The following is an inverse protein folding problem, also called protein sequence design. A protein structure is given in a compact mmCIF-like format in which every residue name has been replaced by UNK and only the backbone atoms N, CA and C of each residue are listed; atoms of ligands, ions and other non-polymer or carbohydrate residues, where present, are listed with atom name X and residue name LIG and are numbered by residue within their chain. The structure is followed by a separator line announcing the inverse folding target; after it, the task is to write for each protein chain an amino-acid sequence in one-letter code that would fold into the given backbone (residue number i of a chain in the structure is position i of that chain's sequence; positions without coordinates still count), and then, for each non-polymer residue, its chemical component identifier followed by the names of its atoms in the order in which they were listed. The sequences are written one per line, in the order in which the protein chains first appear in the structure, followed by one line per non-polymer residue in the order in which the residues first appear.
data_IF_393630713957
#
_entry.id   IF_393630713957
#
_cell.length_a   1.000
_cell.length_b   1.000
_cell.length_c   1.000
_cell.angle_alpha   90.00
_cell.angle_beta   90.00
_cell.angle_gamma   90.00
#
_symmetry.space_group_name_H-M   'P 1'
#
loop_
_entity.id
_entity.type
_entity.pdbx_description
1 polymer ?
#
# COMPACT_ATOMS: atom_id res chain seq x y z
N UNK A 1 -26.84 -5.40 -45.54
CA UNK A 1 -25.39 -4.33 -44.32
C UNK A 1 -25.05 -5.59 -43.27
N UNK A 2 -23.86 -6.62 -43.74
CA UNK A 2 -23.23 -6.65 -42.52
C UNK A 2 -22.20 -5.71 -41.81
N UNK A 3 -22.67 -5.84 -40.55
CA UNK A 3 -21.85 -5.53 -39.38
C UNK A 3 -20.42 -6.03 -39.09
N UNK A 4 -19.97 -5.56 -39.57
CA UNK A 4 -18.22 -6.19 -39.64
C UNK A 4 -17.98 -5.58 -38.20
N UNK A 5 -17.94 -6.82 -37.09
CA UNK A 5 -17.33 -6.98 -35.65
C UNK A 5 -15.90 -6.33 -36.11
N UNK A 6 -15.51 -5.55 -35.74
CA UNK A 6 -14.31 -5.12 -35.54
C UNK A 6 -13.90 -5.66 -34.15
N UNK A 7 -12.59 -6.98 -34.66
CA UNK A 7 -12.14 -7.75 -33.10
C UNK A 7 -11.44 -6.61 -32.78
N UNK A 8 -11.69 -6.48 -31.17
CA UNK A 8 -10.40 -5.86 -30.19
C UNK A 8 -9.39 -6.32 -30.35
N UNK A 9 -8.72 -5.51 -30.63
CA UNK A 9 -6.87 -6.23 -30.57
C UNK A 9 -6.98 -6.96 -29.17
N UNK A 10 -6.33 -8.09 -29.07
CA UNK A 10 -5.86 -9.17 -27.98
C UNK A 10 -4.84 -7.71 -27.45
N UNK A 11 -5.13 -7.34 -26.36
CA UNK A 11 -3.90 -6.62 -25.69
C UNK A 11 -2.82 -7.91 -25.22
N UNK A 12 -2.06 -7.55 -25.17
CA UNK A 12 -0.59 -8.22 -25.22
C UNK A 12 -0.35 -8.28 -24.01
N UNK A 13 -0.05 -10.23 -23.68
CA UNK A 13 0.18 -10.86 -22.68
C UNK A 13 0.75 -9.72 -21.90
N UNK A 14 0.14 -9.37 -20.39
CA UNK A 14 0.90 -9.06 -19.38
C UNK A 14 2.64 -9.81 -19.25
N UNK A 15 3.38 -9.18 -19.14
CA UNK A 15 4.59 -9.73 -19.07
C UNK A 15 5.10 -10.53 -17.29
N UNK A 16 5.61 -11.57 -17.63
CA UNK A 16 6.12 -12.15 -16.48
C UNK A 16 6.73 -11.31 -14.99
N UNK A 17 6.81 -11.59 -13.94
CA UNK A 17 7.12 -10.66 -12.85
C UNK A 17 7.79 -11.49 -12.54
N UNK A 18 9.44 -11.10 -11.59
CA UNK A 18 10.39 -11.54 -11.15
C UNK A 18 9.93 -11.04 -9.80
N UNK A 19 10.75 -12.44 -9.10
CA UNK A 19 10.37 -12.60 -7.81
C UNK A 19 11.08 -10.87 -7.31
N UNK A 20 10.57 -11.12 -6.32
CA UNK A 20 11.16 -9.73 -5.23
C UNK A 20 12.35 -10.09 -4.19
N UNK A 21 13.26 -8.87 -4.24
CA UNK A 21 14.46 -9.55 -3.02
C UNK A 21 13.59 -9.39 -1.74
N UNK A 22 14.29 -10.78 -0.95
CA UNK A 22 12.95 -10.60 0.34
C UNK A 22 14.54 -10.70 1.07
N UNK A 23 15.98 -10.13 1.17
CA UNK A 23 16.56 -10.55 1.92
C UNK A 23 17.23 -9.18 2.83
N UNK A 24 15.77 -8.55 3.30
CA UNK A 24 15.69 -7.50 3.85
C UNK A 24 15.14 -7.73 5.37
N UNK A 25 15.37 -6.93 6.26
CA UNK A 25 14.52 -7.35 7.83
C UNK A 25 13.44 -6.21 8.65
N UNK A 26 13.11 -4.74 8.28
CA UNK A 26 12.28 -4.07 8.62
C UNK A 26 12.15 -3.15 7.04
N UNK A 27 10.16 -3.24 7.30
CA UNK A 27 9.98 -2.47 5.95
C UNK A 27 8.92 -1.74 6.88
N UNK A 28 8.30 -0.53 5.92
CA UNK A 28 7.04 0.41 6.23
C UNK A 28 5.89 0.97 5.18
N UNK A 29 5.39 0.50 5.92
CA UNK A 29 3.91 0.51 4.93
C UNK A 29 3.31 1.89 5.09
N UNK A 30 3.44 2.51 4.09
CA UNK A 30 2.89 3.72 3.75
C UNK A 30 1.81 4.40 2.87
N UNK A 31 0.36 4.32 3.30
CA UNK A 31 -0.58 4.36 2.47
C UNK A 31 -1.70 5.63 2.98
N UNK A 32 -2.57 5.81 2.37
CA UNK A 32 -3.49 6.59 2.40
C UNK A 32 -4.39 6.63 3.79
N UNK A 33 -4.97 5.44 3.74
CA UNK A 33 -6.36 5.45 4.51
C UNK A 33 -6.59 3.97 5.03
N UNK A 34 -6.66 3.37 6.20
CA UNK A 34 -7.32 2.32 6.96
C UNK A 34 -7.67 1.38 5.53
N UNK A 35 -7.13 0.74 5.22
CA UNK A 35 -8.32 -0.49 4.57
C UNK A 35 -6.74 -0.44 2.88
N UNK A 36 -6.24 0.49 2.70
CA UNK A 36 -5.77 0.58 1.49
C UNK A 36 -4.63 -1.01 1.58
N UNK A 37 -3.91 -0.90 2.33
CA UNK A 37 -2.65 -2.68 2.37
C UNK A 37 -3.91 -3.82 1.97
N UNK A 38 -4.79 -3.63 2.69
CA UNK A 38 -5.89 -5.31 2.60
C UNK A 38 -6.66 -5.49 1.04
N UNK A 39 -6.59 -4.56 0.62
CA UNK A 39 -7.06 -4.74 -0.76
C UNK A 39 -6.20 -4.96 -2.00
N UNK A 40 -5.12 -5.63 -1.32
CA UNK A 40 -3.86 -6.42 -2.37
C UNK A 40 -2.33 -6.69 -1.89
N UNK A 41 -2.32 -6.42 -0.49
CA UNK A 41 -1.08 -6.20 0.09
C UNK A 41 -0.96 -7.21 1.22
N UNK A 42 -1.76 -6.96 2.01
CA UNK A 42 -2.03 -8.14 3.21
C UNK A 42 -1.13 -9.55 3.34
N UNK A 43 -1.82 -10.01 2.18
CA UNK A 43 -1.10 -11.56 2.26
C UNK A 43 0.71 -11.59 2.35
N UNK A 44 0.69 -10.98 1.44
CA UNK A 44 2.21 -10.44 1.58
C UNK A 44 3.07 -9.83 2.99
N UNK A 45 2.34 -9.17 3.57
CA UNK A 45 2.83 -8.96 4.67
C UNK A 45 2.70 -9.83 5.89
N UNK A 46 1.72 -10.78 5.40
CA UNK A 46 1.53 -12.18 6.39
C UNK A 46 2.92 -12.70 6.28
N UNK A 47 3.06 -12.75 4.96
CA UNK A 47 4.33 -13.95 4.62
C UNK A 47 5.89 -13.54 5.00
N UNK A 48 5.50 -12.24 5.25
CA UNK A 48 7.27 -11.41 5.81
C UNK A 48 6.94 -11.48 7.27
N UNK A 49 5.96 -11.26 8.10
CA UNK A 49 5.55 -11.42 9.76
C UNK A 49 5.71 -12.69 10.33
N UNK A 50 5.40 -14.45 8.89
CA UNK A 50 6.27 -15.21 9.38
C UNK A 50 7.15 -15.79 9.70
N UNK A 51 7.68 -15.35 8.31
CA UNK A 51 9.46 -14.89 8.13
C UNK A 51 10.47 -14.36 9.07
N UNK A 52 9.45 -13.43 10.20
CA UNK A 52 10.41 -12.47 10.95
C UNK A 52 10.68 -11.63 10.89
N UNK A 53 10.32 -10.77 9.73
CA UNK A 53 10.19 -9.40 9.36
C UNK A 53 9.68 -8.92 10.13
N UNK A 54 10.12 -7.32 10.50
CA UNK A 54 9.61 -6.51 11.12
C UNK A 54 9.00 -5.74 10.02
N UNK A 55 7.38 -5.51 10.34
CA UNK A 55 6.48 -4.72 8.96
C UNK A 55 5.65 -3.65 9.72
N UNK A 56 5.63 -2.47 9.90
CA UNK A 56 5.56 -1.65 10.38
C UNK A 56 4.24 -0.35 9.32
N UNK A 57 3.35 -0.48 10.17
CA UNK A 57 2.11 0.48 9.04
C UNK A 57 1.88 2.06 9.38
N UNK A 58 2.07 2.92 8.58
CA UNK A 58 1.72 4.22 8.49
C UNK A 58 0.66 5.17 8.05
N UNK A 59 -0.58 4.83 8.51
CA UNK A 59 -1.39 5.37 7.81
C UNK A 59 -1.59 7.05 7.40
N UNK A 60 -1.54 7.34 6.58
CA UNK A 60 -1.58 9.01 6.32
C UNK A 60 -2.41 9.56 6.94
N UNK A 61 -3.81 9.10 6.90
CA UNK A 61 -5.35 9.48 7.38
C UNK A 61 -5.23 8.65 8.33
N UNK A 62 -6.63 9.06 8.94
CA UNK A 62 -7.73 8.10 9.30
C UNK A 62 -8.73 7.66 8.51
N UNK A 63 -9.03 7.78 7.57
CA UNK A 63 -10.19 7.41 6.67
C UNK A 63 -11.42 7.93 7.14
N UNK A 64 -11.27 8.90 7.74
CA UNK A 64 -12.25 10.18 8.12
C UNK A 64 -13.34 10.10 7.35
N UNK A 65 -13.10 10.49 6.16
CA UNK A 65 -14.43 10.48 5.46
C UNK A 65 -14.67 9.70 4.43
N UNK A 66 -14.35 8.46 4.72
CA UNK A 66 -14.61 7.32 3.78
C UNK A 66 -16.16 6.79 4.50
N UNK A 67 -16.69 6.87 5.00
CA UNK A 67 -18.19 6.60 5.35
C UNK A 67 -19.29 7.44 5.87
N UNK A 68 -20.24 7.47 4.24
CA UNK A 68 -21.30 8.66 4.28
C UNK A 68 -21.92 8.85 5.43
N UNK A 69 -22.61 7.74 6.03
CA UNK A 69 -23.36 7.51 6.75
C UNK A 69 -22.80 7.89 8.33
N UNK A 70 -21.80 8.64 8.82
CA UNK A 70 -21.27 8.01 10.00
C UNK A 70 -20.27 10.01 9.84
N UNK A 71 -20.28 9.97 11.66
CA UNK A 71 -19.67 11.57 11.26
C UNK A 71 -18.31 11.29 11.35
N UNK A 72 -17.42 12.14 10.66
CA UNK A 72 -15.87 12.06 10.76
C UNK A 72 -15.26 11.87 12.01
N UNK A 73 -15.58 11.97 13.25
CA UNK A 73 -15.20 11.69 14.56
C UNK A 73 -14.86 10.23 15.18
N UNK A 74 -16.60 9.55 14.63
CA UNK A 74 -16.64 8.56 14.89
C UNK A 74 -16.00 7.73 13.70
N UNK A 75 -16.49 7.71 12.51
CA UNK A 75 -15.84 7.15 11.29
C UNK A 75 -14.12 7.20 11.87
N UNK A 76 -13.39 8.11 11.94
CA UNK A 76 -11.81 7.83 12.49
C UNK A 76 -11.61 7.16 13.52
N UNK A 77 -12.71 6.75 14.23
CA UNK A 77 -12.58 5.86 15.43
C UNK A 77 -12.67 4.42 15.37
N UNK A 78 -13.45 4.55 14.58
CA UNK A 78 -13.85 2.99 14.00
C UNK A 78 -13.09 2.60 13.15
N UNK A 79 -12.55 3.26 11.90
CA UNK A 79 -11.50 3.02 11.17
C UNK A 79 -10.42 2.40 11.48
N UNK A 80 -9.45 3.33 12.44
CA UNK A 80 -8.51 3.23 13.53
C UNK A 80 -8.45 1.81 14.34
N UNK A 81 -9.30 1.70 14.84
CA UNK A 81 -9.85 0.37 15.45
C UNK A 81 -10.04 -1.06 14.53
N UNK A 82 -10.42 -0.67 13.34
CA UNK A 82 -10.52 -2.01 12.26
C UNK A 82 -9.28 -2.29 11.79
N UNK A 83 -8.53 -0.83 11.37
CA UNK A 83 -7.11 -0.92 10.64
C UNK A 83 -6.06 -1.69 12.15
N UNK A 84 -6.01 -1.56 13.39
CA UNK A 84 -5.40 -2.35 14.02
C UNK A 84 -5.63 -3.95 14.38
N UNK A 85 -6.89 -3.86 14.43
CA UNK A 85 -7.43 -5.26 14.06
C UNK A 85 -6.83 -6.34 13.21
N UNK A 86 -6.69 -5.55 11.86
CA UNK A 86 -6.48 -6.29 10.86
C UNK A 86 -5.26 -6.38 10.59
N UNK A 87 -4.27 -5.33 11.17
CA UNK A 87 -2.86 -5.06 10.93
C UNK A 87 -2.49 -6.58 11.89
N UNK A 88 -2.82 -6.92 12.97
CA UNK A 88 -3.00 -7.80 13.95
C UNK A 88 -2.55 -9.05 12.87
N UNK A 89 -3.77 -9.49 12.42
CA UNK A 89 -4.22 -10.56 11.56
C UNK A 89 -3.22 -10.92 11.05
N UNK A 90 -2.19 -10.09 10.40
CA UNK A 90 -1.23 -10.21 9.68
C UNK A 90 0.18 -9.89 10.05
N UNK A 91 0.01 -10.14 11.70
CA UNK A 91 1.26 -10.15 12.33
C UNK A 91 2.04 -8.97 12.76
N UNK A 92 1.44 -7.80 12.25
CA UNK A 92 1.73 -6.41 12.26
C UNK A 92 1.49 -5.63 13.86
N UNK A 93 2.34 -5.41 14.27
CA UNK A 93 2.33 -4.82 15.68
C UNK A 93 1.86 -3.62 15.93
N UNK A 94 2.87 -2.74 14.65
CA UNK A 94 2.98 -1.32 14.94
C UNK A 94 2.16 -0.54 13.72
N UNK A 95 1.33 0.35 14.09
CA UNK A 95 0.13 0.96 13.17
C UNK A 95 0.38 2.24 13.87
N UNK A 96 0.77 3.27 12.45
CA UNK A 96 0.82 5.15 13.29
C UNK A 96 0.08 5.73 11.84
N UNK A 97 -0.92 6.37 12.72
CA UNK A 97 -1.67 7.61 12.19
C UNK A 97 -1.18 8.85 12.13
N UNK A 98 -0.71 9.44 10.99
CA UNK A 98 0.33 10.93 10.55
C UNK A 98 -0.91 11.64 10.72
N UNK A 99 -2.24 11.99 10.81
CA UNK A 99 -3.32 12.69 11.42
C UNK A 99 -3.58 13.55 10.10
N UNK A 100 -3.22 13.65 8.97
CA UNK A 100 -3.56 14.50 7.71
C UNK A 100 -5.13 14.44 7.26
N UNK A 101 -5.57 15.18 7.21
CA UNK A 101 -6.87 15.30 6.62
C UNK A 101 -7.32 14.00 5.36
N UNK A 102 -8.54 13.10 5.60
CA UNK A 102 -9.12 12.48 4.96
C UNK A 102 -9.75 12.97 3.40
N UNK A 103 -9.31 12.48 2.39
CA UNK A 103 -9.99 13.12 1.11
C UNK A 103 -9.50 14.14 0.32
N UNK A 104 -8.45 14.86 1.18
CA UNK A 104 -7.91 16.30 0.66
C UNK A 104 -6.51 16.41 1.08
N UNK A 105 -5.69 15.23 0.47
CA UNK A 105 -4.45 15.26 0.72
C UNK A 105 -3.91 15.97 -0.45
N UNK A 106 -2.63 16.37 -0.62
CA UNK A 106 -2.18 17.54 -1.44
C UNK A 106 -0.62 16.91 -1.47
N UNK A 107 0.00 16.32 -2.10
CA UNK A 107 1.16 16.76 -2.55
C UNK A 107 2.03 17.50 -2.89
N UNK A 108 2.88 17.54 -1.37
CA UNK A 108 3.89 18.93 -0.70
C UNK A 108 4.55 18.91 0.22
N UNK A 109 5.26 19.53 0.97
CA UNK A 109 6.32 19.80 1.84
C UNK A 109 5.40 19.36 3.36
N UNK A 110 3.77 19.13 3.57
CA UNK A 110 3.43 18.76 4.59
C UNK A 110 3.23 17.60 4.21
N UNK A 111 2.77 16.87 3.80
CA UNK A 111 2.97 15.58 3.20
C UNK A 111 4.07 15.09 3.63
N UNK A 112 5.33 15.03 2.31
CA UNK A 112 6.67 14.48 2.35
C UNK A 112 7.07 14.61 4.05
N UNK A 113 6.58 15.83 4.87
CA UNK A 113 7.60 16.11 6.21
C UNK A 113 6.86 14.82 6.99
N UNK A 114 5.00 14.64 7.06
CA UNK A 114 4.97 14.04 7.80
C UNK A 114 5.59 12.25 7.54
N UNK A 115 5.45 11.80 6.39
CA UNK A 115 6.13 10.60 5.85
C UNK A 115 7.91 10.21 6.27
N UNK A 116 8.43 11.18 5.89
CA UNK A 116 9.52 11.65 6.26
C UNK A 116 10.12 11.40 7.90
N UNK A 117 9.22 11.74 8.97
CA UNK A 117 9.20 11.62 10.04
C UNK A 117 8.74 10.23 10.42
N UNK A 118 8.02 9.74 10.07
CA UNK A 118 8.13 7.94 10.05
C UNK A 118 9.20 7.12 9.82
N UNK A 119 9.80 7.79 8.39
CA UNK A 119 11.02 6.85 8.07
C UNK A 119 12.19 7.24 8.92
N UNK A 120 12.26 8.37 9.11
CA UNK A 120 13.77 8.38 10.06
C UNK A 120 13.36 7.33 11.64
N UNK A 121 12.30 7.59 12.21
CA UNK A 121 11.69 6.68 13.08
C UNK A 121 12.38 5.50 13.19
N UNK A 122 10.91 4.66 12.03
CA UNK A 122 11.26 3.45 11.98
C UNK A 122 12.78 2.84 11.07
N UNK A 123 13.00 3.80 10.20
CA UNK A 123 14.55 3.21 9.75
C UNK A 123 13.97 2.11 8.80
N UNK A 124 13.17 1.85 7.80
CA UNK A 124 13.22 0.69 7.19
C UNK A 124 14.13 0.83 6.00
N UNK A 125 14.21 -0.49 5.60
CA UNK A 125 15.26 -1.11 4.20
C UNK A 125 14.20 -1.09 3.06
N UNK A 126 13.12 -1.28 2.95
CA UNK A 126 12.11 -1.36 2.09
C UNK A 126 10.84 -0.46 2.51
N UNK A 127 10.06 0.23 1.65
CA UNK A 127 9.22 1.16 1.80
C UNK A 127 8.35 0.79 1.00
N UNK A 128 7.03 0.15 1.22
CA UNK A 128 5.81 0.19 0.89
C UNK A 128 4.69 0.72 0.63
N UNK A 129 4.23 1.34 -0.65
CA UNK A 129 2.74 2.27 -0.80
C UNK A 129 2.05 1.46 -1.82
N UNK A 130 1.07 2.19 -2.11
CA UNK A 130 -0.40 1.69 -3.00
C UNK A 130 0.22 1.96 -4.40
N UNK A 131 -0.48 1.63 -5.30
CA UNK A 131 -0.32 2.66 -6.51
C UNK A 131 -0.90 4.12 -6.46
N UNK A 132 0.12 4.83 -7.03
CA UNK A 132 0.19 6.11 -7.24
C UNK A 132 0.02 6.60 -8.91
N UNK A 133 0.01 5.89 -9.64
CA UNK A 133 -0.58 6.53 -11.12
C UNK A 133 -1.77 6.95 -10.94
N UNK A 134 -2.31 7.56 -12.60
CA UNK A 134 -3.39 8.14 -12.77
C UNK A 134 -4.40 7.01 -12.54
N UNK A 135 -3.96 5.99 -12.93
CA UNK A 135 -5.54 5.14 -12.76
C UNK A 135 -4.92 3.63 -12.33
N UNK A 136 -5.59 2.65 -12.28
CA UNK A 136 -5.75 1.34 -11.76
C UNK A 136 -5.34 0.46 -12.82
N UNK A 137 -5.09 0.90 -14.02
CA UNK A 137 -5.38 0.38 -15.49
C UNK A 137 -6.65 0.65 -16.28
N UNK A 138 -5.80 1.08 -17.85
CA UNK A 138 -7.32 1.38 -18.57
C UNK A 138 -7.97 3.06 -18.33
N UNK A 139 -9.02 2.64 -18.22
CA UNK A 139 -9.70 4.40 -17.65
C UNK A 139 -10.24 4.00 -16.42
N UNK A 140 -9.64 3.35 -15.28
CA UNK A 140 -10.26 3.33 -13.91
C UNK A 140 -9.20 4.10 -13.12
N UNK A 141 -9.75 5.72 -13.06
CA UNK A 141 -8.96 7.00 -12.24
C UNK A 141 -8.91 6.07 -10.98
N UNK A 142 -7.54 6.56 -10.36
CA UNK A 142 -7.01 6.51 -8.91
C UNK A 142 -7.73 7.54 -8.60
N UNK A 143 -7.47 7.23 -6.92
CA UNK A 143 -8.01 8.69 -5.87
C UNK A 143 -6.72 9.44 -5.94
N UNK A 144 -7.22 10.90 -5.77
CA UNK A 144 -5.80 11.55 -5.04
C UNK A 144 -5.68 11.62 -4.27
N UNK A 145 -5.89 11.38 -2.42
CA UNK A 145 -4.95 10.88 -1.92
C UNK A 145 -3.67 9.80 -2.06
N UNK A 146 -4.45 8.89 -2.80
CA UNK A 146 -3.60 7.62 -3.14
C UNK A 146 -1.98 8.52 -4.14
N UNK A 147 -2.36 9.05 -5.06
CA UNK A 147 -1.47 9.66 -5.78
C UNK A 147 -0.65 10.34 -5.08
N UNK A 148 -1.32 11.21 -4.07
CA UNK A 148 -0.76 12.18 -3.74
C UNK A 148 0.95 11.66 -2.63
N UNK A 149 0.26 10.62 -1.84
CA UNK A 149 0.91 9.75 -0.81
C UNK A 149 1.69 8.98 -1.42
N UNK A 150 1.99 8.13 -2.69
CA UNK A 150 2.82 7.28 -3.34
C UNK A 150 4.00 8.50 -3.90
N UNK A 151 3.33 9.37 -4.38
CA UNK A 151 4.24 10.07 -5.55
C UNK A 151 5.12 11.10 -3.67
N UNK A 152 4.62 11.73 -2.65
CA UNK A 152 5.20 12.16 -1.48
C UNK A 152 6.14 11.10 -0.83
N UNK A 153 6.06 9.85 -1.19
CA UNK A 153 6.56 8.90 -0.50
C UNK A 153 7.91 8.70 -0.93
N UNK A 154 7.85 8.54 -2.07
CA UNK A 154 9.26 8.76 -3.07
C UNK A 154 10.18 9.52 -2.70
N UNK A 155 9.35 11.07 -2.38
CA UNK A 155 10.61 12.11 -2.14
C UNK A 155 10.80 11.94 -0.63
N UNK A 156 9.79 11.66 -0.11
CA UNK A 156 10.27 11.80 1.61
C UNK A 156 11.13 10.58 2.06
N UNK A 157 11.13 9.49 1.22
CA UNK A 157 12.56 8.57 1.49
C UNK A 157 14.10 9.13 1.15
N UNK A 158 13.65 9.78 -0.05
CA UNK A 158 14.87 10.80 0.19
C UNK A 158 15.53 12.15 1.03
N UNK A 159 14.07 12.65 1.31
CA UNK A 159 14.27 13.69 2.80
C UNK A 159 15.11 13.08 3.27
N UNK A 160 14.58 12.07 3.68
CA UNK A 160 14.58 11.04 5.28
C UNK A 160 16.44 10.82 5.58
N UNK A 161 16.74 10.36 3.82
CA UNK A 161 18.70 10.69 3.81
C UNK A 161 19.16 12.34 4.02
N UNK A 162 18.63 13.13 4.00
CA UNK A 162 19.30 14.12 3.60
C UNK A 162 18.93 15.17 5.14
N UNK A 163 20.29 15.88 5.77
CA UNK A 163 20.13 15.84 7.20
C UNK A 163 19.27 17.83 7.08
N UNK A 164 19.44 18.33 5.87
CA UNK A 164 18.98 19.37 5.90
C UNK A 164 17.67 20.14 5.60
N UNK A 165 16.59 18.79 4.68
CA UNK A 165 15.69 18.78 5.11
C UNK A 165 15.30 18.08 6.36
N UNK A 166 13.92 19.34 6.52
CA UNK A 166 12.92 19.04 7.77
C UNK A 166 14.17 18.45 8.80
N UNK A 167 14.89 19.83 8.84
CA UNK A 167 15.98 19.74 9.96
C UNK A 167 15.63 19.78 11.48
N UNK A 168 14.12 20.60 11.54
CA UNK A 168 13.40 20.89 13.17
C UNK A 168 13.52 18.97 13.40
N UNK A 169 12.76 17.87 13.13
CA UNK A 169 12.81 16.75 12.88
C UNK A 169 14.49 16.04 13.36
N UNK A 170 15.44 16.64 13.60
CA UNK A 170 17.23 16.26 13.75
C UNK A 170 17.18 16.69 14.48
N UNK A 171 16.68 18.24 14.76
CA UNK A 171 17.05 19.31 16.63
C UNK A 171 15.98 18.33 17.49
N UNK A 172 14.52 17.62 16.85
CA UNK A 172 14.07 16.83 17.70
C UNK A 172 13.99 15.51 18.39
N UNK A 173 15.53 15.01 18.12
CA UNK A 173 16.18 13.78 18.23
C UNK A 173 15.89 12.80 17.37
N UNK A 174 14.62 13.05 16.37
CA UNK A 174 15.05 12.35 14.82
C UNK A 174 16.27 12.03 14.57
N UNK A 175 16.88 10.57 13.84
CA UNK A 175 18.08 11.12 13.13
C UNK A 175 17.59 10.72 11.67
N UNK A 176 19.15 11.36 10.77
CA UNK A 176 18.40 10.76 9.04
C UNK A 176 18.76 8.83 8.92
N UNK A 177 17.80 9.07 8.39
CA UNK A 177 17.98 7.66 7.65
C UNK A 177 17.99 7.23 5.81
N UNK A 178 19.35 7.45 5.70
CA UNK A 178 19.28 6.89 3.91
C UNK A 178 19.22 5.10 3.67
N UNK A 179 18.81 4.31 4.79
CA UNK A 179 18.88 2.92 4.48
C UNK A 179 18.04 2.48 3.89
N UNK A 180 17.38 2.85 3.24
CA UNK A 180 15.90 2.64 2.16
C UNK A 180 16.46 2.24 0.90
N UNK A 181 16.32 0.75 0.44
CA UNK A 181 16.92 0.80 -0.69
C UNK A 181 16.35 0.30 -2.04
N UNK A 182 14.65 0.17 -1.77
CA UNK A 182 13.61 0.30 -2.92
C UNK A 182 12.16 0.74 -1.75
N UNK A 183 11.27 1.51 -3.17
CA UNK A 183 10.26 1.86 -2.41
C UNK A 183 9.14 1.42 -3.81
N UNK A 184 8.46 0.17 -3.34
CA UNK A 184 7.33 -0.57 -3.57
C UNK A 184 6.10 -0.27 -3.67
N UNK A 185 5.54 -0.17 -5.10
CA UNK A 185 3.98 0.14 -5.36
C UNK A 185 3.01 -0.66 -5.78
N UNK A 186 2.33 -1.60 -4.70
CA UNK A 186 1.27 -1.97 -4.61
C UNK A 186 0.41 -2.03 -5.41
N UNK A 187 -0.49 -3.26 -6.46
CA UNK A 187 -1.45 -2.65 -7.30
C UNK A 187 -1.54 -1.73 -8.45
N UNK A 188 0.23 -1.56 -8.58
CA UNK A 188 0.14 -0.58 -10.03
C UNK A 188 0.22 -1.47 -11.09
N UNK A 189 -0.31 -0.90 -12.13
CA UNK A 189 -0.37 -1.23 -13.67
C UNK A 189 0.57 -1.83 -14.24
N UNK A 190 2.04 -0.91 -13.59
CA UNK A 190 3.18 -1.09 -14.37
C UNK A 190 4.45 -1.95 -13.36
N UNK A 191 3.61 -2.72 -12.61
CA UNK A 191 3.76 -3.97 -11.80
C UNK A 191 5.47 -5.37 -12.33
N UNK A 192 6.38 -5.07 -12.09
CA UNK A 192 6.87 -6.17 -12.72
C UNK A 192 7.50 -7.17 -12.13
N UNK A 193 7.21 -6.81 -10.40
CA UNK A 193 8.20 -7.61 -9.62
C UNK A 193 6.90 -8.38 -8.88
N UNK A 194 7.06 -9.46 -8.03
CA UNK A 194 5.63 -10.30 -7.38
C UNK A 194 6.79 -10.90 -5.99
N UNK A 195 5.43 -11.12 -4.98
CA UNK A 195 6.03 -12.50 -4.61
C UNK A 195 4.92 -13.55 -4.26
N UNK A 196 5.16 -15.14 -3.74
CA UNK A 196 4.01 -15.94 -3.69
C UNK A 196 3.38 -15.72 -2.18
N UNK A 197 2.49 -15.71 -2.32
CA UNK A 197 1.18 -15.39 -1.75
C UNK A 197 0.37 -16.78 -1.50
N UNK A 198 0.75 -17.68 -1.93
CA UNK A 198 -0.31 -18.90 -1.92
C UNK A 198 -0.60 -19.10 -0.16
N UNK A 199 0.61 -19.55 0.55
CA UNK A 199 -0.04 -19.68 1.79
C UNK A 199 -0.33 -18.98 2.89
N UNK A 200 -0.22 -17.66 2.68
CA UNK A 200 -0.89 -16.43 3.28
C UNK A 200 -1.72 -15.66 2.68
N UNK A 201 -2.76 -16.14 1.49
CA UNK A 201 -3.70 -15.28 1.15
C UNK A 201 -4.43 -15.71 1.85
N UNK A 202 -5.28 -16.47 2.32
CA UNK A 202 -6.41 -16.77 3.76
C UNK A 202 -6.44 -15.68 4.49
N UNK A 203 -5.29 -15.27 5.27
CA UNK A 203 -4.75 -14.18 5.96
C UNK A 203 -4.87 -12.92 5.59
N UNK A 204 -4.63 -12.83 4.63
CA UNK A 204 -4.94 -11.47 3.47
C UNK A 204 -6.66 -11.38 3.31
N UNK A 205 -7.47 -12.20 3.07
CA UNK A 205 -8.59 -12.27 2.88
C UNK A 205 -9.23 -12.24 4.83
N UNK A 206 -8.48 -12.72 5.55
CA UNK A 206 -9.19 -12.60 6.60
C UNK A 206 -8.83 -10.81 7.47
N UNK A 207 -7.95 -10.20 6.97
CA UNK A 207 -7.39 -9.20 7.34
C UNK A 207 -8.12 -7.58 6.43
N UNK A 208 -9.04 -7.93 5.18
CA UNK A 208 -9.56 -7.32 5.03
C UNK A 208 -11.38 -7.17 5.40
N UNK A 209 -11.43 -8.80 5.81
CA UNK A 209 -12.82 -8.60 6.55
C UNK A 209 -12.37 -8.48 7.83
N UNK A 210 -11.50 -8.09 8.39
CA UNK A 210 -11.91 -6.98 9.27
C UNK A 210 -12.38 -5.59 9.72
N UNK A 211 -12.36 -4.98 8.19
CA UNK A 211 -12.73 -3.93 7.72
C UNK A 211 -14.11 -3.52 8.15
N UNK A 212 -14.96 -4.04 8.83
CA UNK A 212 -16.81 -4.32 8.67
C UNK A 212 -17.86 -3.09 8.93
N UNK A 213 -17.29 -1.78 9.31
CA UNK A 213 -17.93 -1.10 9.41
C UNK A 213 -17.78 -0.52 8.09
N UNK A 214 -16.12 -0.32 7.59
CA UNK A 214 -15.99 0.45 6.37
C UNK A 214 -16.84 -0.36 5.13
N UNK A 215 -16.80 -1.50 4.78
CA UNK A 215 -17.35 -2.36 3.91
C UNK A 215 -18.36 -2.77 4.17
N UNK A 216 -19.18 -1.96 5.62
CA UNK A 216 -20.96 -1.92 5.15
C UNK A 216 -21.32 -0.56 4.67
N UNK A 217 -20.24 0.30 5.02
CA UNK A 217 -20.45 1.49 4.66
C UNK A 217 -20.38 2.02 2.93
N UNK A 218 -19.76 1.13 2.23
CA UNK A 218 -19.16 1.05 0.70
C UNK A 218 -20.61 0.76 0.18
N UNK A 219 -21.65 0.38 0.73
CA UNK A 219 -23.33 -0.06 0.12
C UNK A 219 -22.96 -1.01 -1.14
N UNK A 220 -22.10 -1.74 -1.26
CA UNK A 220 -21.91 -2.68 -2.31
C UNK A 220 -22.60 -4.02 -1.59
N UNK A 221 -23.47 -4.20 -2.40
CA UNK A 221 -24.05 -5.69 -2.66
C UNK A 221 -23.99 -6.76 -1.71
N UNK A 222 -23.82 -8.02 -1.52
CA UNK A 222 -22.90 -8.99 -1.00
C UNK A 222 -21.35 -8.93 -1.86
N UNK A 223 -20.97 -8.12 -1.11
CA UNK A 223 -18.95 -7.84 -1.00
C UNK A 223 -18.65 -9.09 -0.25
N UNK A 224 -17.85 -10.01 -1.19
CA UNK A 224 -17.06 -11.13 -0.47
C UNK A 224 -15.59 -10.80 -0.92
N UNK A 225 -14.74 -10.45 0.51
CA UNK A 225 -13.59 -10.37 -0.14
C UNK A 225 -12.56 -11.53 -0.40
N UNK A 226 -12.81 -12.70 0.12
CA UNK A 226 -12.20 -13.52 -0.58
C UNK A 226 -12.63 -13.56 -2.45
N UNK A 227 -13.35 -13.45 -3.07
CA UNK A 227 -13.71 -13.30 -4.12
C UNK A 227 -13.20 -12.02 -4.86
N UNK A 228 -13.20 -10.90 -4.25
CA UNK A 228 -12.49 -9.50 -4.19
C UNK A 228 -11.21 -9.79 -4.62
N UNK A 229 -10.53 -10.54 -3.71
CA UNK A 229 -9.16 -10.35 -3.62
C UNK A 229 -8.67 -11.85 -4.81
N UNK A 230 -9.25 -12.96 -5.34
CA UNK A 230 -8.55 -13.90 -5.72
C UNK A 230 -8.48 -13.65 -7.28
N UNK A 231 -8.85 -12.55 -7.97
CA UNK A 231 -9.28 -12.67 -8.63
C UNK A 231 -8.03 -11.77 -9.51
N UNK A 232 -6.84 -10.77 -8.67
CA UNK A 232 -6.08 -9.73 -8.66
C UNK A 232 -5.22 -10.86 -7.98
N UNK A 233 -4.84 -11.47 -7.30
CA UNK A 233 -4.00 -12.58 -6.67
C UNK A 233 -3.79 -13.63 -7.30
N UNK A 234 -4.41 -14.54 -8.39
CA UNK A 234 -4.13 -15.54 -9.12
C UNK A 234 -3.92 -14.91 -10.46
N UNK A 235 -4.70 -13.84 -11.10
CA UNK A 235 -3.32 -13.11 -12.34
C UNK A 235 -2.11 -13.02 -11.69
N UNK A 236 -1.79 -11.74 -11.22
CA UNK A 236 -0.06 -11.87 -10.80
C UNK A 236 0.72 -13.85 -10.02
N UNK A 237 -0.01 -14.50 -9.80
CA UNK A 237 0.23 -15.64 -9.42
C UNK A 237 0.69 -16.14 -11.11
N UNK A 238 0.18 -16.45 -12.22
CA UNK A 238 0.11 -16.95 -12.91
C UNK A 238 1.26 -15.90 -13.84
N UNK A 239 1.40 -14.95 -13.37
CA UNK A 239 2.64 -14.24 -13.72
C UNK A 239 4.07 -14.68 -13.59
N UNK A 240 3.90 -14.56 -12.03
CA UNK A 240 4.98 -14.92 -11.01
C UNK A 240 5.30 -16.96 -11.46
N UNK A 241 4.09 -17.78 -12.00
CA UNK A 241 4.39 -19.26 -11.77
C UNK A 241 3.87 -19.66 -10.41
N UNK A 242 3.44 -18.94 -9.86
CA UNK A 242 2.39 -19.56 -8.50
C UNK A 242 0.94 -19.62 -8.57
N UNK A 243 0.47 -20.23 -7.49
CA UNK A 243 -1.50 -20.32 -7.34
C UNK A 243 -1.86 -18.47 -6.89
N UNK A 244 -1.09 -18.08 -6.69
CA UNK A 244 -1.48 -16.90 -5.36
C UNK A 244 -0.20 -15.76 -5.43
N UNK A 245 -0.42 -14.31 -5.98
CA UNK A 245 1.07 -13.54 -5.82
C UNK A 245 0.20 -12.18 -5.71
N UNK A 246 1.00 -11.34 -4.87
CA UNK A 246 0.95 -10.03 -5.16
C UNK A 246 2.32 -8.83 -5.79
N UNK A 247 1.85 -8.24 -7.01
CA UNK A 247 2.92 -7.80 -7.79
C UNK A 247 2.76 -6.44 -7.34
N UNK A 248 3.87 -5.51 -7.57
CA UNK A 248 4.81 -4.77 -7.30
C UNK A 248 5.17 -4.03 -8.26
N UNK A 249 5.42 -2.85 -8.56
CA UNK A 249 6.07 -1.76 -8.99
C UNK A 249 7.70 -1.49 -8.36
N UNK A 250 8.54 -1.36 -8.26
CA UNK A 250 9.52 -1.44 -7.70
C UNK A 250 11.42 -0.21 -8.23
N UNK A 251 11.14 1.14 -7.59
CA UNK A 251 11.76 1.55 -7.68
C UNK A 251 12.87 1.63 -6.73
N UNK A 252 14.21 1.74 -7.18
CA UNK A 252 15.45 1.80 -6.77
C UNK A 252 15.55 2.99 -6.25
N UNK A 253 16.29 3.08 -4.93
CA UNK A 253 16.25 4.19 -4.23
C UNK A 253 18.16 4.57 -3.94
N UNK A 254 18.70 3.64 -4.70
CA UNK A 254 20.46 3.68 -4.79
C UNK A 254 20.79 4.47 -5.75
N UNK A 255 21.77 5.23 -5.99
CA UNK A 255 22.02 5.74 -7.15
C UNK A 255 23.45 4.79 -7.42
N UNK A 256 22.62 4.09 -9.02
CA UNK A 256 23.03 2.67 -9.71
C UNK A 256 24.50 2.11 -9.48
N UNK A 257 24.53 0.56 -8.57
CA UNK A 257 25.40 -0.01 -8.47
C UNK A 257 25.97 -0.87 -9.80
#
# INVERSE_FOLDING_TARGET
MAYCRRSQPYADPMPDLEPVDESWTTALCVVAHPDDLEFGTAAAVARWTDQGKTVVYAMVTSGEAGIDGMEPAEARRVREAEQVESARIVGVETVEFLGLADGVLEYGVPLRRAICASVRRHRPEIVITNNFRDTWGGQNLNQADHIATGRATLDAVRDAGNRWVFREQIDGGLQRWGGVREVWAASSPDGRHGVDTTETFQRGVASLAAHKAYIDGLGWESFDPEEFLEGGARQAGTRLGVPMATAFEVFSMGWGS
#
